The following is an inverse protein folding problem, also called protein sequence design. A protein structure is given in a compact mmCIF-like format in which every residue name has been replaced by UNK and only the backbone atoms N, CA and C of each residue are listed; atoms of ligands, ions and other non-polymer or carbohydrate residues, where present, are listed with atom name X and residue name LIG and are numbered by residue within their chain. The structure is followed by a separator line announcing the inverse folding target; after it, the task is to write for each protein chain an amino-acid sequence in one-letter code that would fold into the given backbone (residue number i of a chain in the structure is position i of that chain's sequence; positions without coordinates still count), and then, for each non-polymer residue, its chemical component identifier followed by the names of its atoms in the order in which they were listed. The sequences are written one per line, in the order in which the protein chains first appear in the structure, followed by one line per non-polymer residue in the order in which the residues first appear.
data_IF_861733947869
#
_entry.id   IF_861733947869
#
_cell.length_a   1.000
_cell.length_b   1.000
_cell.length_c   1.000
_cell.angle_alpha   90.00
_cell.angle_beta   90.00
_cell.angle_gamma   90.00
#
_symmetry.space_group_name_H-M   'P 1'
#
loop_
_entity.id
_entity.type
_entity.pdbx_description
1 polymer ?
#
# COMPACT_ATOMS: atom_id res chain seq x y z
N UNK A 1 6.77 -15.36 3.86
CA UNK A 1 6.29 -15.84 4.96
C UNK A 1 5.48 -15.14 5.77
N UNK A 2 4.05 -15.89 5.96
CA UNK A 2 2.93 -15.68 6.31
C UNK A 2 3.16 -15.52 7.96
N UNK A 3 2.39 -14.04 8.10
CA UNK A 3 2.29 -14.27 9.80
C UNK A 3 0.49 -13.86 9.97
N UNK A 4 -0.02 -14.57 10.36
CA UNK A 4 -1.60 -14.29 10.91
C UNK A 4 -1.27 -13.42 12.25
N UNK A 5 -2.28 -12.15 12.35
CA UNK A 5 -2.58 -11.55 13.57
C UNK A 5 -3.83 -11.57 13.58
N UNK A 6 -4.68 -11.62 15.57
CA UNK A 6 -6.00 -11.20 16.19
C UNK A 6 -6.76 -10.22 15.86
N UNK A 7 -5.53 -9.25 15.17
CA UNK A 7 -6.44 -7.80 15.00
C UNK A 7 -5.80 -7.18 13.84
N UNK A 8 -6.90 -6.20 13.14
CA UNK A 8 -6.19 -5.52 11.92
C UNK A 8 -5.29 -4.40 12.51
N UNK A 9 -5.67 -3.85 13.72
CA UNK A 9 -4.63 -2.59 13.65
C UNK A 9 -3.26 -3.27 14.22
N UNK A 10 -3.10 -4.45 14.51
CA UNK A 10 -2.25 -4.67 14.91
C UNK A 10 -1.25 -5.40 13.79
N UNK A 11 -1.71 -5.84 12.77
CA UNK A 11 -1.22 -6.28 11.28
C UNK A 11 -0.45 -5.33 10.94
N UNK A 12 -0.65 -4.01 10.77
CA UNK A 12 -0.19 -3.13 9.92
C UNK A 12 0.53 -2.25 11.11
N UNK A 13 0.50 -2.20 12.34
CA UNK A 13 1.55 -1.88 13.32
C UNK A 13 2.78 -2.94 13.24
N UNK A 14 2.66 -3.95 12.96
CA UNK A 14 3.25 -4.78 12.86
C UNK A 14 4.66 -4.85 11.47
N UNK A 15 3.83 -4.67 10.64
CA UNK A 15 4.32 -4.54 9.58
C UNK A 15 5.30 -2.87 9.15
N UNK A 16 4.73 -2.04 9.77
CA UNK A 16 5.43 -1.00 10.39
C UNK A 16 6.78 -0.97 10.88
N UNK A 17 6.68 -1.88 11.83
CA UNK A 17 7.62 -1.98 12.78
C UNK A 17 9.04 -2.53 12.05
N UNK A 18 8.39 -3.71 11.47
CA UNK A 18 9.13 -4.68 10.75
C UNK A 18 9.69 -4.06 9.52
N UNK A 19 9.24 -3.14 8.90
CA UNK A 19 9.51 -1.89 7.39
C UNK A 19 10.21 -0.93 8.29
N UNK A 20 10.60 -0.47 9.53
CA UNK A 20 11.61 0.18 9.61
C UNK A 20 12.64 -0.27 10.29
N UNK A 21 12.84 -1.68 10.95
CA UNK A 21 13.85 -2.17 11.29
C UNK A 21 14.88 -2.70 10.02
N UNK A 22 13.81 -3.11 9.07
CA UNK A 22 14.33 -3.87 7.61
C UNK A 22 14.86 -3.09 6.83
N UNK A 23 13.92 -2.01 6.51
CA UNK A 23 14.12 -1.60 5.39
C UNK A 23 13.04 -2.26 4.03
N UNK A 24 12.33 -2.89 4.38
CA UNK A 24 11.61 -4.06 3.19
C UNK A 24 10.01 -3.56 3.43
N UNK A 25 9.80 -2.74 2.22
CA UNK A 25 8.59 -3.14 2.66
C UNK A 25 6.93 -4.44 2.75
N UNK A 26 6.28 -3.83 3.33
CA UNK A 26 5.33 -5.36 3.53
C UNK A 26 4.01 -4.80 2.96
N UNK A 27 3.53 -6.58 2.71
CA UNK A 27 2.27 -6.57 2.51
C UNK A 27 1.26 -6.92 3.50
N UNK A 28 0.08 -6.09 3.86
CA UNK A 28 -0.90 -6.23 5.09
C UNK A 28 -2.25 -6.85 4.23
N UNK A 29 -2.78 -8.12 4.65
CA UNK A 29 -4.40 -8.61 4.12
C UNK A 29 -4.87 -7.72 5.63
N UNK A 30 -6.21 -7.08 5.40
CA UNK A 30 -7.37 -7.13 6.19
C UNK A 30 -8.47 -7.47 5.89
N UNK A 31 -9.56 -7.63 6.71
CA UNK A 31 -10.78 -8.29 5.86
C UNK A 31 -11.38 -6.93 5.50
N UNK A 32 -12.11 -7.43 4.68
CA UNK A 32 -13.74 -6.13 3.87
C UNK A 32 -13.93 -5.18 4.71
N UNK A 33 -14.16 -4.11 4.92
CA UNK A 33 -15.00 -2.47 4.96
C UNK A 33 -14.46 -2.95 6.68
N UNK A 34 -15.25 -3.89 7.37
CA UNK A 34 -14.77 -3.82 8.75
C UNK A 34 -13.22 -4.07 9.54
N UNK A 35 -12.31 -4.43 8.95
CA UNK A 35 -10.63 -4.80 8.74
C UNK A 35 -10.00 -3.81 7.95
N UNK A 36 -10.64 -2.91 7.24
CA UNK A 36 -9.94 -1.98 6.55
C UNK A 36 -10.31 -0.60 7.85
N UNK A 37 -11.53 -0.25 8.29
CA UNK A 37 -11.60 0.49 8.88
C UNK A 37 -10.58 0.47 10.47
N UNK A 38 -10.69 -0.65 10.73
CA UNK A 38 -9.65 -1.49 12.48
C UNK A 38 -8.39 -1.04 11.82
N UNK A 39 -7.76 -0.97 10.90
CA UNK A 39 -6.36 -1.18 10.81
C UNK A 39 -6.20 0.90 9.99
N UNK A 40 -7.12 1.31 9.87
CA UNK A 40 -7.13 2.86 8.96
C UNK A 40 -6.23 3.73 9.85
N UNK A 41 -6.36 3.91 10.98
CA UNK A 41 -5.24 4.57 11.79
C UNK A 41 -4.12 4.43 11.77
N UNK A 42 -3.57 2.95 11.95
CA UNK A 42 -2.21 2.61 11.83
C UNK A 42 -1.78 3.01 10.02
N UNK A 43 -2.33 2.31 9.53
CA UNK A 43 -2.47 3.15 7.94
C UNK A 43 -2.26 4.59 7.56
N UNK A 44 -3.40 5.57 8.29
CA UNK A 44 -2.33 6.91 7.92
C UNK A 44 -1.59 7.06 8.82
N UNK A 45 -1.01 6.60 10.30
CA UNK A 45 0.28 6.51 10.88
C UNK A 45 1.42 6.09 9.93
N UNK A 46 1.36 5.26 9.24
CA UNK A 46 2.24 4.49 8.42
C UNK A 46 2.71 5.72 7.10
N UNK A 47 1.55 6.47 6.48
CA UNK A 47 1.29 7.64 6.21
C UNK A 47 2.74 8.55 5.98
N UNK A 48 1.88 8.83 7.33
CA UNK A 48 2.67 9.84 8.09
C UNK A 48 4.08 9.91 8.16
N UNK A 49 4.51 8.78 8.65
CA UNK A 49 6.31 7.95 8.93
C UNK A 49 6.78 7.66 7.66
N UNK A 50 6.02 7.89 6.19
CA UNK A 50 6.81 7.72 5.33
C UNK A 50 6.77 5.81 5.34
N UNK A 51 6.51 5.19 5.85
CA UNK A 51 6.39 3.84 5.94
C UNK A 51 5.95 3.35 4.49
N UNK A 52 6.72 2.47 3.86
CA UNK A 52 5.85 1.67 2.56
C UNK A 52 5.54 0.56 2.77
N UNK A 53 4.31 0.48 2.35
CA UNK A 53 3.40 -0.77 2.67
C UNK A 53 2.46 -0.57 1.65
N UNK A 54 1.84 -2.29 1.08
CA UNK A 54 1.19 -3.10 0.56
C UNK A 54 -0.60 -3.44 1.29
N UNK A 55 -1.13 -1.86 1.49
CA UNK A 55 -2.75 -2.85 2.38
C UNK A 55 -3.64 -3.19 1.35
N UNK A 56 -4.25 -4.61 1.45
CA UNK A 56 -5.24 -5.14 0.58
C UNK A 56 -6.22 -5.69 1.73
N UNK A 57 -7.27 -5.67 0.94
CA UNK A 57 -8.51 -5.98 1.65
C UNK A 57 -9.46 -6.55 0.41
N UNK A 58 -10.29 -7.61 0.76
CA UNK A 58 -11.74 -8.17 0.19
C UNK A 58 -12.93 -6.86 -0.21
N UNK A 59 -13.45 -7.33 -1.59
CA UNK A 59 -14.55 -6.43 -1.65
C UNK A 59 -15.75 -6.95 -1.85
N UNK A 60 -16.85 -6.25 -1.81
CA UNK A 60 -17.66 -7.13 -2.75
C UNK A 60 -17.97 -7.21 -3.92
N UNK A 61 -18.96 -8.47 -4.17
CA UNK A 61 -19.18 -8.43 -5.66
C UNK A 61 -19.70 -7.51 -6.52
N UNK A 62 -18.55 -7.06 -7.80
CA UNK A 62 -18.75 -6.07 -8.20
C UNK A 62 -19.02 -6.19 -9.70
N UNK A 63 -19.09 -7.16 -10.28
CA UNK A 63 -19.93 -7.87 -11.35
C UNK A 63 -20.96 -9.34 -11.20
N UNK A 64 -22.10 -8.52 -10.85
CA UNK A 64 -23.55 -9.27 -10.71
C UNK A 64 -23.62 -10.39 -11.75
N UNK A 65 -22.89 -10.76 -12.66
CA UNK A 65 -23.52 -11.32 -14.09
C UNK A 65 -22.80 -12.93 -13.84
N UNK A 66 -22.50 -13.77 -12.88
CA UNK A 66 -22.11 -14.31 -12.80
C UNK A 66 -22.92 -15.51 -12.32
N UNK A 67 -23.78 -16.10 -12.40
CA UNK A 67 -24.88 -16.85 -11.92
C UNK A 67 -24.47 -17.94 -11.17
N UNK A 68 -22.98 -18.26 -11.55
CA UNK A 68 -22.22 -19.49 -11.25
C UNK A 68 -21.30 -19.14 -9.32
N UNK A 69 -21.67 -17.90 -9.10
CA UNK A 69 -20.68 -18.00 -8.09
C UNK A 69 -21.64 -18.17 -7.00
N UNK A 70 -20.83 -19.22 -5.93
CA UNK A 70 -21.94 -19.22 -4.25
C UNK A 70 -21.59 -18.09 -3.70
N UNK A 71 -22.38 -17.08 -3.79
CA UNK A 71 -22.34 -15.83 -2.95
C UNK A 71 -23.23 -15.93 -1.81
N UNK A 72 -23.12 -15.44 -0.68
CA UNK A 72 -24.18 -15.32 -0.22
C UNK A 72 -25.18 -13.85 0.18
N UNK A 73 -25.51 -13.21 0.20
CA UNK A 73 -26.83 -12.14 -0.07
C UNK A 73 -25.80 -10.70 0.47
N UNK A 74 -25.14 -11.60 1.63
CA UNK A 74 -24.57 -10.09 2.39
C UNK A 74 -23.31 -9.57 1.68
N UNK A 75 -22.60 -10.16 0.23
CA UNK A 75 -21.85 -9.51 -0.60
C UNK A 75 -22.23 -9.00 -1.86
N UNK A 76 -23.52 -9.00 -2.05
CA UNK A 76 -23.71 -8.09 -3.14
C UNK A 76 -24.18 -6.24 -3.05
N UNK A 77 -23.93 -5.89 -1.69
CA UNK A 77 -24.49 -4.82 -1.17
C UNK A 77 -23.29 -3.92 -0.77
N UNK A 78 -22.30 -4.11 -1.17
CA UNK A 78 -21.46 -3.02 -1.00
C UNK A 78 -20.98 -3.05 0.24
N UNK A 79 -19.85 -3.90 0.93
CA UNK A 79 -19.49 -3.93 1.87
C UNK A 79 -18.85 -2.43 2.82
N UNK A 80 -18.19 -1.73 1.70
CA UNK A 80 -17.43 -0.58 2.05
C UNK A 80 -18.52 0.53 1.55
N UNK A 81 -19.73 0.86 1.96
CA UNK A 81 -20.44 1.90 1.25
C UNK A 81 -19.57 3.38 0.81
N UNK A 82 -19.63 3.41 -0.43
CA UNK A 82 -19.15 4.90 -1.32
C UNK A 82 -17.65 4.09 -1.85
N UNK A 83 -17.27 2.56 -1.67
CA UNK A 83 -15.96 2.23 -2.02
C UNK A 83 -14.91 2.27 -0.90
N UNK A 84 -14.28 0.79 -0.87
CA UNK A 84 -13.18 0.91 0.02
C UNK A 84 -11.95 1.57 -0.11
N UNK A 85 -11.59 1.74 -1.43
CA UNK A 85 -10.76 2.85 -2.11
C UNK A 85 -10.56 4.13 -1.85
N UNK A 86 -12.36 4.74 -1.92
CA UNK A 86 -12.15 5.90 -1.54
C UNK A 86 -12.24 6.23 0.03
N UNK A 87 -12.91 4.95 1.12
CA UNK A 87 -12.34 5.59 2.15
C UNK A 87 -11.23 5.71 3.14
N UNK A 88 -10.47 5.22 2.20
CA UNK A 88 -8.55 5.63 2.56
C UNK A 88 -7.43 5.86 1.89
N UNK A 89 -8.06 6.74 0.41
CA UNK A 89 -7.78 7.56 -0.10
C UNK A 89 -6.98 8.94 0.17
N UNK A 90 -7.60 9.42 1.08
CA UNK A 90 -7.11 10.77 1.68
C UNK A 90 -5.63 10.52 2.32
N UNK A 91 -5.42 9.29 2.61
CA UNK A 91 -4.32 9.00 3.73
C UNK A 91 -3.57 7.57 3.22
N UNK A 92 -3.38 7.24 1.99
CA UNK A 92 -2.54 6.11 1.18
C UNK A 92 -2.44 7.23 -0.13
N UNK A 93 -0.84 6.50 -0.36
CA UNK A 93 -0.39 7.63 -2.10
C UNK A 93 -1.18 7.10 -3.06
N UNK A 94 -1.86 6.53 -3.14
CA UNK A 94 -2.72 5.50 -4.31
C UNK A 94 -3.58 4.14 -3.39
N UNK A 95 -4.95 4.85 -3.88
CA UNK A 95 -6.12 3.39 -3.63
C UNK A 95 -6.53 3.00 -5.05
N UNK A 96 -7.02 1.72 -4.92
CA UNK A 96 -7.79 1.44 -6.34
C UNK A 96 -8.37 0.33 -5.81
N UNK A 97 -9.33 0.05 -6.84
CA UNK A 97 -10.47 -0.99 -7.09
C UNK A 97 -10.02 -1.84 -7.91
N UNK A 98 -9.59 -2.98 -7.69
CA UNK A 98 -9.22 -3.80 -8.75
C UNK A 98 -9.90 -4.67 -9.72
N UNK A 99 -10.12 -4.17 -11.19
CA UNK A 99 -11.02 -4.88 -11.59
C UNK A 99 -10.88 -5.99 -12.11
N UNK A 100 -10.00 -6.72 -12.14
CA UNK A 100 -9.45 -8.15 -12.63
C UNK A 100 -8.72 -8.70 -11.90
N UNK A 101 -8.26 -10.44 -12.02
CA UNK A 101 -7.26 -10.98 -11.49
C UNK A 101 -6.13 -10.86 -12.38
N UNK A 102 -5.91 -10.85 -13.78
CA UNK A 102 -4.69 -10.32 -13.87
C UNK A 102 -4.04 -8.68 -14.08
N UNK A 103 -5.48 -7.79 -14.05
CA UNK A 103 -5.09 -6.78 -13.07
C UNK A 103 -4.31 -6.65 -11.76
N UNK A 104 -4.86 -7.26 -11.41
CA UNK A 104 -4.21 -7.50 -9.66
C UNK A 104 -2.83 -7.83 -9.92
N UNK A 105 -2.35 -8.45 -10.57
CA UNK A 105 -0.92 -8.97 -10.47
C UNK A 105 -0.28 -7.08 -11.09
N UNK A 106 -0.62 -6.77 -11.92
CA UNK A 106 0.31 -5.56 -12.48
C UNK A 106 -0.02 -4.63 -11.20
N UNK A 107 -1.62 -4.45 -10.84
CA UNK A 107 -1.41 -3.50 -9.40
C UNK A 107 -0.50 -3.62 -8.72
N UNK A 108 -0.34 -5.31 -8.15
CA UNK A 108 0.47 -5.06 -7.53
C UNK A 108 1.95 -4.81 -7.09
N UNK A 109 2.67 -5.13 -8.46
CA UNK A 109 4.01 -4.28 -9.02
C UNK A 109 4.15 -3.44 -9.24
N UNK A 110 2.95 -2.55 -9.29
CA UNK A 110 2.86 -0.61 -9.43
C UNK A 110 2.67 0.04 -7.94
N UNK A 111 1.99 -0.94 -7.11
CA UNK A 111 1.95 -0.90 -5.56
C UNK A 111 3.46 -0.48 -4.98
N UNK A 112 4.06 -1.58 -5.18
CA UNK A 112 5.46 -1.84 -4.81
C UNK A 112 6.24 -1.27 -5.17
N UNK A 113 6.46 -0.48 -6.75
CA UNK A 113 6.95 0.44 -7.27
C UNK A 113 6.76 1.75 -6.19
N UNK A 114 5.73 2.38 -6.63
CA UNK A 114 4.88 3.49 -5.99
C UNK A 114 4.89 3.78 -4.51
N UNK A 115 5.07 2.63 -3.43
CA UNK A 115 5.30 2.55 -1.91
C UNK A 115 6.48 3.27 -1.77
N UNK A 116 7.44 2.39 -2.65
CA UNK A 116 9.22 2.74 -2.01
C UNK A 116 9.52 3.80 -2.51
N UNK A 117 8.70 4.86 -3.74
CA UNK A 117 9.17 5.63 -4.16
C UNK A 117 9.47 7.40 -2.83
N UNK A 118 10.04 8.15 -3.10
CA UNK A 118 9.83 9.15 -1.97
C UNK A 118 8.92 10.02 -2.53
N UNK A 119 8.02 10.64 -1.52
CA UNK A 119 7.80 10.15 -0.40
C UNK A 119 7.66 9.03 -0.46
N UNK A 120 8.24 8.16 0.21
CA UNK A 120 7.73 6.77 0.76
C UNK A 120 6.09 6.67 1.23
N UNK A 121 5.20 5.74 0.91
CA UNK A 121 3.96 5.36 1.97
C UNK A 121 2.94 4.38 1.74
N UNK A 122 2.20 3.87 2.10
CA UNK A 122 1.06 2.97 2.23
C UNK A 122 0.40 2.85 0.71
N UNK A 123 0.05 1.86 0.34
CA UNK A 123 -0.28 1.68 -0.93
C UNK A 123 -2.02 0.82 -0.74
N UNK A 124 -3.02 0.99 -1.43
CA UNK A 124 -4.29 0.45 -0.91
C UNK A 124 -4.87 -0.52 -1.98
N UNK A 125 -4.91 -1.35 -2.14
CA UNK A 125 -5.77 -2.25 -3.25
C UNK A 125 -7.00 -3.08 -2.65
N UNK A 126 -8.21 -2.79 -3.15
CA UNK A 126 -9.21 -3.61 -2.57
C UNK A 126 -10.15 -4.68 -3.66
N UNK A 127 -10.09 -5.98 -3.16
CA UNK A 127 -9.93 -7.32 -4.72
C UNK A 127 -11.79 -7.57 -4.36
N UNK A 128 -12.36 -7.22 -5.14
CA UNK A 128 -13.62 -8.31 -5.23
C UNK A 128 -13.89 -9.69 -5.03
N UNK A 129 -14.39 -9.98 -4.75
CA UNK A 129 -14.73 -11.26 -4.07
C UNK A 129 -14.62 -12.24 -5.53
N UNK A 130 -15.64 -11.76 -6.65
CA UNK A 130 -15.12 -12.55 -8.11
C UNK A 130 -13.54 -12.92 -8.34
N UNK A 131 -13.22 -12.03 -8.29
CA UNK A 131 -11.35 -11.68 -8.53
C UNK A 131 -10.49 -12.69 -7.87
N UNK A 132 -11.16 -13.24 -6.27
CA UNK A 132 -10.47 -13.87 -5.10
C UNK A 132 -10.72 -15.61 -5.72
N UNK A 133 -11.79 -15.78 -6.17
CA UNK A 133 -12.03 -16.84 -6.41
C UNK A 133 -11.62 -17.42 -8.25
N UNK A 134 -11.44 -16.66 -8.93
CA UNK A 134 -11.01 -17.07 -10.21
C UNK A 134 -9.81 -17.84 -9.76
N UNK A 135 -9.61 -18.83 -10.78
CA UNK A 135 -8.34 -19.92 -10.82
C UNK A 135 -7.29 -19.18 -12.03
N UNK A 136 -6.77 -18.22 -11.67
CA UNK A 136 -6.11 -17.31 -12.21
C UNK A 136 -5.09 -17.26 -11.70
N UNK A 137 -3.31 -17.60 -12.67
CA UNK A 137 -2.22 -17.40 -12.30
C UNK A 137 -1.47 -16.55 -13.73
N UNK A 138 -0.31 -15.80 -13.39
CA UNK A 138 0.45 -15.19 -14.00
C UNK A 138 1.26 -16.28 -15.42
N UNK A 139 1.69 -15.92 -16.58
CA UNK A 139 2.39 -16.29 -17.58
C UNK A 139 3.91 -16.17 -16.83
N UNK A 140 4.43 -17.52 -17.08
CA UNK A 140 6.06 -17.44 -16.80
C UNK A 140 6.11 -17.00 -15.54
N UNK A 141 7.66 -16.29 -14.94
CA UNK A 141 8.13 -15.87 -14.11
C UNK A 141 7.62 -14.80 -13.26
N UNK A 142 7.07 -14.81 -12.28
CA UNK A 142 6.92 -14.18 -11.35
C UNK A 142 7.87 -12.76 -11.12
N UNK A 143 7.24 -11.78 -11.47
CA UNK A 143 8.02 -10.16 -11.32
C UNK A 143 8.58 -9.97 -10.06
N UNK A 144 9.79 -9.18 -10.00
CA UNK A 144 10.10 -8.96 -9.17
C UNK A 144 9.68 -7.55 -8.79
N UNK A 145 9.37 -6.35 -7.68
CA UNK A 145 9.43 -5.46 -7.92
C UNK A 145 10.80 -4.29 -7.86
N UNK A 146 10.79 -3.78 -8.88
CA UNK A 146 11.93 -2.98 -9.15
C UNK A 146 12.60 -2.07 -7.82
N UNK A 147 13.75 -1.91 -7.67
CA UNK A 147 13.87 -1.26 -6.29
C UNK A 147 13.64 0.50 -6.52
N UNK A 148 13.51 1.46 -6.01
CA UNK A 148 13.78 2.55 -6.03
C UNK A 148 14.09 3.29 -6.89
N UNK A 149 13.77 3.93 -7.80
CA UNK A 149 15.11 4.94 -8.36
C UNK A 149 15.63 5.70 -7.39
N UNK A 150 17.27 5.65 -7.39
CA UNK A 150 17.55 6.94 -6.64
C UNK A 150 17.71 8.34 -6.89
N UNK A 151 17.28 9.01 -5.91
CA UNK A 151 17.10 10.19 -6.46
C UNK A 151 18.32 11.26 -5.67
N UNK A 152 18.78 12.61 -6.35
CA UNK A 152 19.62 13.27 -5.91
C UNK A 152 19.16 14.86 -6.19
N UNK A 153 19.72 15.88 -5.41
CA UNK A 153 20.09 16.82 -5.74
C UNK A 153 20.78 17.27 -7.07
N UNK A 154 20.75 18.42 -7.72
CA UNK A 154 21.78 18.86 -8.97
C UNK A 154 23.27 19.08 -8.67
N UNK A 155 24.03 18.26 -8.88
CA UNK A 155 25.32 18.51 -8.66
C UNK A 155 25.71 20.46 -7.96
N UNK A 156 25.23 21.17 -8.79
CA UNK A 156 25.93 22.47 -8.46
C UNK A 156 24.97 22.98 -7.37
N UNK A 157 23.98 22.30 -6.76
CA UNK A 157 23.72 22.66 -5.91
C UNK A 157 23.68 22.32 -4.54
N UNK A 158 24.23 20.81 -4.55
CA UNK A 158 25.06 20.33 -3.63
C UNK A 158 26.35 21.19 -3.30
N UNK A 159 27.35 21.42 -4.02
CA UNK A 159 28.54 21.93 -4.03
C UNK A 159 27.89 23.32 -3.33
N UNK A 160 26.84 24.12 -4.01
CA UNK A 160 26.57 25.62 -3.30
C UNK A 160 26.11 25.26 -1.86
N UNK A 161 25.39 24.28 -1.35
CA UNK A 161 25.12 23.86 0.29
C UNK A 161 26.30 23.71 1.03
N UNK A 162 26.93 22.45 0.02
CA UNK A 162 28.49 21.96 0.96
C UNK A 162 29.55 23.45 1.07
N UNK A 163 29.37 24.30 -0.19
CA UNK A 163 30.09 26.14 0.83
C UNK A 163 29.50 26.45 1.26
N UNK A 164 28.14 26.75 1.86
CA UNK A 164 27.64 27.58 2.77
C UNK A 164 27.24 26.76 3.84
N UNK A 165 27.45 25.50 4.09
CA UNK A 165 28.11 24.78 5.42
C UNK A 165 29.38 25.05 5.85
N UNK A 166 30.46 24.94 5.30
CA UNK A 166 31.90 25.09 5.32
C UNK A 166 31.98 27.03 5.57
N UNK A 167 31.49 27.51 5.20
CA UNK A 167 31.43 29.57 5.53
C UNK A 167 30.67 29.48 6.52
N UNK A 168 29.97 28.76 7.11
CA UNK A 168 28.93 28.92 8.27
C UNK A 168 29.73 28.84 10.05
N UNK A 169 29.67 29.81 10.63
CA UNK A 169 30.34 29.73 12.04
C UNK A 169 29.32 28.81 12.85
N UNK A 170 27.82 28.96 12.89
CA UNK A 170 27.31 27.86 13.36
C UNK A 170 26.11 27.06 12.61
N UNK A 171 26.82 26.29 11.71
CA UNK A 171 25.55 26.10 11.19
C UNK A 171 24.46 24.99 11.48
N UNK A 172 22.96 25.64 11.15
CA UNK A 172 22.10 24.34 11.71
C UNK A 172 21.18 23.56 11.19
N UNK A 173 21.43 22.66 10.94
CA UNK A 173 20.20 21.56 10.12
C UNK A 173 18.87 21.65 10.61
N UNK A 174 17.79 21.75 10.00
CA UNK A 174 16.85 21.50 10.26
C UNK A 174 16.14 20.50 9.44
N UNK A 175 15.68 18.89 10.38
CA UNK A 175 15.12 18.12 9.36
C UNK A 175 14.01 17.77 9.98
N UNK A 176 13.21 17.21 8.85
CA UNK A 176 11.94 16.86 8.97
C UNK A 176 11.64 15.16 9.40
N UNK A 177 10.92 14.58 10.63
CA UNK A 177 11.48 13.20 10.89
C UNK A 177 10.24 12.09 10.57
#
# INVERSE_FOLDING_TARGET
EYIQCWHETLAVNMATGYTWITGQAQAVLVHAGVGLLQGAMGIRCAMQAEVPMLVMSGESVTLGADEDLPIEPQWYGGVSPGGADKLVAPFVKWASHVPSAPTLYQCIIRAGEMAQRAPMGPIYLDVPLEHMLEDWSPAGELRQVPPAPATQAANGEIEALAADIAAAKNPVIVTEI
#
